data_IF_934464917694
#
_entry.id   IF_934464917694
#
_cell.length_a   1.000
_cell.length_b   1.000
_cell.length_c   1.000
_cell.angle_alpha   90.00
_cell.angle_beta   90.00
_cell.angle_gamma   90.00
#
_symmetry.space_group_name_H-M   'P 1'
#
loop_
_entity.id
_entity.type
_entity.pdbx_description
1 polymer ?
#
# COMPACT_ATOMS: atom_id res chain seq x y z
N UNK A 1 23.29 40.08 -5.44
CA UNK A 1 23.67 39.35 -6.73
C UNK A 1 21.99 39.14 -7.24
N UNK A 2 21.48 40.10 -8.43
CA UNK A 2 19.77 39.64 -8.61
C UNK A 2 20.17 38.53 -9.27
N UNK A 3 18.73 36.98 -9.65
CA UNK A 3 19.21 36.16 -9.92
C UNK A 3 18.79 36.29 -11.87
N UNK A 4 19.49 35.69 -12.50
CA UNK A 4 19.09 35.75 -13.98
C UNK A 4 17.95 35.05 -14.18
N UNK A 5 17.07 36.15 -14.78
CA UNK A 5 15.42 36.11 -15.07
C UNK A 5 15.28 34.64 -15.93
N UNK A 6 15.92 34.34 -17.06
CA UNK A 6 16.25 33.30 -18.16
C UNK A 6 16.40 31.89 -17.71
N UNK A 7 17.36 31.83 -16.24
CA UNK A 7 17.73 30.87 -15.41
C UNK A 7 16.62 30.32 -14.75
N UNK A 8 15.85 31.30 -13.80
CA UNK A 8 14.86 31.00 -12.27
C UNK A 8 13.68 30.67 -13.86
N UNK A 9 13.62 30.97 -14.99
CA UNK A 9 12.36 30.57 -15.83
C UNK A 9 12.98 29.16 -16.52
N UNK A 10 13.81 28.50 -16.72
CA UNK A 10 14.27 27.66 -17.33
C UNK A 10 13.89 26.33 -15.71
N UNK A 11 14.58 26.86 -14.62
CA UNK A 11 14.78 25.59 -13.27
C UNK A 11 13.30 25.78 -13.57
N UNK A 12 12.00 26.58 -13.47
CA UNK A 12 10.46 26.69 -12.90
C UNK A 12 9.91 25.36 -14.59
N UNK A 13 10.51 25.99 -15.28
CA UNK A 13 10.12 24.91 -16.43
C UNK A 13 10.65 23.29 -16.16
N UNK A 14 11.96 23.29 -15.82
CA UNK A 14 12.59 21.93 -15.79
C UNK A 14 11.43 21.12 -14.30
N UNK A 15 11.23 21.99 -13.53
CA UNK A 15 10.20 21.56 -12.16
C UNK A 15 9.21 20.77 -12.28
N UNK A 16 8.49 21.84 -13.35
CA UNK A 16 6.98 21.52 -14.11
C UNK A 16 7.64 20.27 -14.89
N UNK A 17 7.80 20.26 -15.65
CA UNK A 17 8.39 18.87 -16.55
C UNK A 17 8.47 17.68 -15.35
N UNK A 18 9.14 17.86 -14.34
CA UNK A 18 9.49 16.67 -13.63
C UNK A 18 8.24 16.28 -12.46
N UNK A 19 7.50 17.46 -12.13
CA UNK A 19 6.30 16.84 -11.83
C UNK A 19 5.40 16.47 -12.32
N UNK A 20 5.12 16.75 -13.70
CA UNK A 20 4.46 16.13 -14.79
C UNK A 20 4.99 14.51 -15.03
N UNK A 21 5.93 14.55 -15.14
CA UNK A 21 6.78 13.43 -15.27
C UNK A 21 6.15 12.29 -14.28
N UNK A 22 6.40 12.50 -13.15
CA UNK A 22 6.35 11.69 -11.81
C UNK A 22 4.52 11.70 -11.93
N UNK A 23 3.68 12.47 -12.39
CA UNK A 23 2.10 12.02 -12.06
C UNK A 23 2.02 11.25 -13.06
N UNK A 24 2.47 11.49 -14.25
CA UNK A 24 1.94 10.58 -14.94
C UNK A 24 2.35 9.73 -14.96
N UNK A 25 3.35 8.82 -14.46
CA UNK A 25 4.12 7.45 -14.12
C UNK A 25 3.43 6.88 -12.89
N UNK A 26 3.13 8.42 -11.96
CA UNK A 26 1.93 7.32 -10.69
C UNK A 26 0.82 7.31 -11.13
N UNK A 27 -0.20 8.01 -11.68
CA UNK A 27 -1.09 7.85 -12.88
C UNK A 27 -1.29 6.69 -13.30
N UNK A 28 -0.49 6.09 -13.81
CA UNK A 28 -0.24 4.47 -14.79
C UNK A 28 -0.06 3.49 -13.95
N UNK A 29 0.25 3.34 -12.74
CA UNK A 29 0.18 2.54 -11.55
C UNK A 29 -0.69 1.04 -11.83
N UNK A 30 -0.53 0.24 -11.86
CA UNK A 30 -1.35 -1.26 -12.22
C UNK A 30 -2.22 -1.20 -11.38
N UNK A 31 -3.07 -1.72 -10.75
CA UNK A 31 -4.06 -2.07 -10.23
C UNK A 31 -3.45 -2.92 -9.23
N UNK A 32 -4.24 -3.02 -8.14
CA UNK A 32 -3.93 -3.34 -6.76
C UNK A 32 -3.91 -4.97 -7.36
N UNK A 33 -2.93 -6.15 -6.68
CA UNK A 33 -2.79 -7.65 -7.02
C UNK A 33 -3.27 -8.06 -5.98
N UNK A 34 -2.60 -7.75 -4.49
CA UNK A 34 -3.08 -8.11 -3.35
C UNK A 34 -4.60 -8.90 -3.50
N UNK A 35 -4.69 -9.84 -2.18
CA UNK A 35 -5.96 -10.68 -2.03
C UNK A 35 -6.55 -9.76 -0.75
N UNK A 36 -7.83 -9.49 -0.50
CA UNK A 36 -8.57 -8.49 0.30
C UNK A 36 -8.78 -9.54 1.37
N UNK A 37 -8.65 -9.21 2.52
CA UNK A 37 -9.21 -9.96 3.50
C UNK A 37 -10.64 -10.95 3.51
N UNK A 38 -10.94 -12.12 3.26
CA UNK A 38 -12.15 -12.66 3.57
C UNK A 38 -13.18 -12.47 4.43
N UNK A 39 -14.41 -11.83 3.67
CA UNK A 39 -15.28 -11.82 4.68
C UNK A 39 -16.17 -13.54 4.99
N UNK A 40 -15.59 -14.17 5.93
CA UNK A 40 -15.67 -15.52 6.16
C UNK A 40 -16.01 -15.36 7.58
N UNK A 41 -16.48 -16.57 8.41
CA UNK A 41 -16.60 -16.73 9.60
C UNK A 41 -15.18 -16.72 10.40
N UNK A 42 -14.24 -17.00 9.79
CA UNK A 42 -13.28 -17.32 10.71
C UNK A 42 -12.41 -15.54 10.52
N UNK A 43 -12.39 -14.50 9.67
CA UNK A 43 -12.08 -13.44 9.28
C UNK A 43 -13.49 -12.14 10.04
N UNK A 44 -14.65 -12.52 9.76
CA UNK A 44 -15.59 -11.18 10.58
C UNK A 44 -15.21 -10.66 11.65
N UNK A 45 -14.50 -11.51 12.78
CA UNK A 45 -14.49 -10.44 14.31
C UNK A 45 -13.11 -9.11 13.51
N UNK A 46 -12.42 -9.46 12.29
CA UNK A 46 -11.28 -8.24 12.02
C UNK A 46 -12.14 -7.50 11.19
N UNK A 47 -13.54 -7.39 10.42
CA UNK A 47 -14.10 -6.32 9.48
C UNK A 47 -13.87 -5.48 10.82
N UNK A 48 -14.57 -5.56 11.80
CA UNK A 48 -14.66 -3.59 12.46
C UNK A 48 -13.55 -3.51 13.50
N UNK A 49 -12.72 -4.61 13.41
CA UNK A 49 -11.44 -4.39 14.15
C UNK A 49 -10.28 -3.48 14.01
N UNK A 50 -9.43 -2.27 15.10
CA UNK A 50 -9.05 -1.92 14.57
C UNK A 50 -7.78 -2.42 14.06
N UNK A 51 -6.95 -1.83 12.24
CA UNK A 51 -5.86 -2.33 11.85
C UNK A 51 -5.03 -3.21 12.82
N UNK A 52 -4.07 -2.65 13.65
CA UNK A 52 -3.18 -2.55 14.14
C UNK A 52 -3.18 -4.02 15.53
N UNK A 53 -4.39 -3.79 15.81
CA UNK A 53 -5.27 -4.95 17.12
C UNK A 53 -5.62 -5.88 16.11
N UNK A 54 -5.82 -6.54 15.07
CA UNK A 54 -6.01 -7.29 14.03
C UNK A 54 -5.11 -7.75 13.59
N UNK A 55 -3.89 -7.51 13.11
CA UNK A 55 -2.69 -7.91 13.05
C UNK A 55 -1.89 -8.54 13.84
N UNK A 56 -2.39 -7.96 15.34
CA UNK A 56 -1.36 -9.23 16.43
C UNK A 56 -2.32 -10.90 16.57
N UNK A 57 -3.23 -11.12 15.57
CA UNK A 57 -4.10 -12.02 16.13
C UNK A 57 -3.90 -13.22 14.26
N UNK A 58 -3.33 -12.78 13.08
CA UNK A 58 -2.99 -13.22 11.66
C UNK A 58 -2.32 -14.63 12.32
N UNK A 59 -1.27 -14.37 12.66
CA UNK A 59 -0.33 -15.05 12.78
C UNK A 59 -0.69 -16.61 13.52
N UNK A 60 -1.94 -16.60 14.34
CA UNK A 60 -2.17 -17.40 14.75
C UNK A 60 -2.54 -18.91 14.30
N UNK A 61 -3.07 -18.24 12.89
CA UNK A 61 -3.39 -19.02 11.94
C UNK A 61 -2.79 -19.31 10.50
N UNK A 62 -1.66 -17.86 10.14
CA UNK A 62 -0.54 -17.70 9.17
C UNK A 62 0.69 -17.47 9.55
N UNK A 63 1.16 -18.23 10.41
CA UNK A 63 2.77 -18.84 10.98
C UNK A 63 2.83 -19.95 9.86
N UNK A 64 4.39 -19.95 9.66
CA UNK A 64 5.03 -20.97 8.99
C UNK A 64 4.68 -22.23 9.57
N UNK A 65 3.70 -22.72 10.75
CA UNK A 65 3.72 -23.84 10.98
C UNK A 65 2.01 -24.11 11.59
N UNK A 66 1.68 -22.99 11.14
CA UNK A 66 0.02 -22.71 11.59
C UNK A 66 -1.13 -23.63 10.19
N UNK A 67 -2.05 -23.63 10.64
CA UNK A 67 -3.20 -24.00 9.93
C UNK A 67 -3.02 -23.55 8.41
N UNK A 68 -2.70 -22.42 7.77
CA UNK A 68 -3.01 -21.87 7.15
C UNK A 68 -1.75 -20.63 6.72
N UNK A 69 -0.05 -21.41 6.56
CA UNK A 69 0.51 -20.60 6.42
C UNK A 69 0.67 -19.75 4.93
N UNK A 70 1.48 -18.55 5.41
CA UNK A 70 1.51 -18.00 4.29
C UNK A 70 3.31 -18.17 3.46
N UNK A 71 2.63 -18.13 1.86
CA UNK A 71 3.47 -18.82 0.58
C UNK A 71 4.86 -18.48 1.12
N UNK A 72 5.53 -18.87 0.56
CA UNK A 72 7.29 -18.68 0.63
C UNK A 72 7.37 -17.08 0.30
N UNK A 73 7.04 -16.52 -0.77
CA UNK A 73 7.28 -15.73 -1.58
C UNK A 73 6.29 -14.54 -0.65
N UNK A 74 5.95 -14.35 -0.04
CA UNK A 74 4.97 -13.77 0.76
C UNK A 74 6.18 -12.18 1.76
N UNK A 75 6.15 -11.36 1.37
CA UNK A 75 6.58 -10.11 1.70
C UNK A 75 6.94 -10.34 3.24
N UNK A 76 7.87 -9.44 4.08
CA UNK A 76 8.11 -9.19 5.59
C UNK A 76 6.72 -9.27 6.10
N UNK A 77 6.49 -9.67 7.78
CA UNK A 77 5.24 -9.51 8.10
C UNK A 77 4.88 -8.45 9.41
N UNK A 78 5.34 -7.59 8.53
CA UNK A 78 5.12 -6.04 9.34
C UNK A 78 3.70 -5.94 9.68
N UNK A 79 2.50 -6.01 9.02
CA UNK A 79 1.65 -5.07 8.52
C UNK A 79 0.54 -5.92 7.58
N UNK A 80 0.20 -7.10 8.35
CA UNK A 80 -1.08 -7.48 7.12
C UNK A 80 -1.96 -6.83 6.42
N UNK A 81 -2.65 -5.94 7.27
CA UNK A 81 -4.08 -4.95 6.81
C UNK A 81 -3.35 -4.08 6.13
N UNK A 82 -2.34 -3.46 5.27
CA UNK A 82 -1.60 -2.66 4.37
C UNK A 82 -2.31 -3.14 3.32
N UNK A 83 -1.65 -4.36 3.13
CA UNK A 83 -1.75 -4.87 1.31
C UNK A 83 -3.05 -5.59 1.48
N UNK A 84 -3.45 -6.34 2.73
CA UNK A 84 -4.56 -7.47 2.49
C UNK A 84 -5.90 -6.34 2.87
N UNK A 85 -6.07 -5.58 2.29
CA UNK A 85 -7.43 -4.63 2.59
C UNK A 85 -8.68 -5.17 2.45
N UNK A 86 -9.52 -4.76 3.05
CA UNK A 86 -10.84 -4.79 3.51
C UNK A 86 -12.06 -4.52 2.50
N UNK A 87 -12.64 -4.92 2.09
CA UNK A 87 -13.67 -4.70 1.58
C UNK A 87 -14.79 -3.07 1.58
N UNK A 88 -14.66 -2.92 3.12
CA UNK A 88 -15.32 -1.55 2.93
C UNK A 88 -14.05 -0.36 3.30
N UNK A 89 -12.63 -0.71 2.57
CA UNK A 89 -11.73 0.55 2.53
C UNK A 89 -11.80 0.89 0.90
N UNK A 90 -12.44 1.93 0.71
CA UNK A 90 -12.05 2.54 -0.62
C UNK A 90 -10.88 2.97 -0.35
N UNK A 91 -10.47 2.84 -1.63
CA UNK A 91 -8.94 3.57 -2.38
C UNK A 91 -9.52 4.96 -2.35
#
# INVERSE_FOLDING_TARGET
MKPDRTKVILYNILFVAACTGIFLFLWNAPPETTARLPHDSNHERFMDMGKKEAEKYCNKCHAPDAIAPLPKDHPPKYRCLFCHKRDQEKM
#
